data_IF_911915839432
#
_entry.id   IF_911915839432
#
_cell.length_a   1.000
_cell.length_b   1.000
_cell.length_c   1.000
_cell.angle_alpha   90.00
_cell.angle_beta   90.00
_cell.angle_gamma   90.00
#
_symmetry.space_group_name_H-M   'P 1'
#
loop_
_entity.id
_entity.type
_entity.pdbx_description
1 polymer ?
#
# COMPACT_ATOMS: atom_id res chain seq x y z
N UNK A 1 -4.78 14.17 4.86
CA UNK A 1 -5.69 13.22 4.09
C UNK A 1 -5.92 11.92 4.96
N UNK A 2 -4.84 11.55 6.32
CA UNK A 2 -5.21 10.31 6.65
C UNK A 2 -6.49 10.10 8.04
N UNK A 3 -6.54 11.18 8.10
CA UNK A 3 -8.35 11.19 9.02
C UNK A 3 -9.22 10.65 8.01
N UNK A 4 -9.10 11.20 6.79
CA UNK A 4 -10.19 11.01 5.95
C UNK A 4 -10.15 9.53 5.26
N UNK A 5 -8.84 8.77 4.99
CA UNK A 5 -8.43 7.74 4.90
C UNK A 5 -8.75 6.35 6.09
N UNK A 6 -8.51 6.61 6.96
CA UNK A 6 -9.09 6.33 9.02
C UNK A 6 -10.77 5.78 8.56
N UNK A 7 -11.45 6.84 8.67
CA UNK A 7 -12.36 7.01 8.25
C UNK A 7 -13.40 6.64 7.01
N UNK A 8 -13.00 6.54 5.97
CA UNK A 8 -13.34 6.27 5.20
C UNK A 8 -13.33 4.60 4.68
N UNK A 9 -12.10 3.90 4.90
CA UNK A 9 -11.16 3.05 4.68
C UNK A 9 -11.18 2.79 2.96
N UNK A 10 -10.79 4.18 2.10
CA UNK A 10 -10.84 3.62 1.13
C UNK A 10 -9.56 4.97 0.87
N UNK A 11 -8.74 4.22 -0.25
CA UNK A 11 -7.64 5.07 -0.89
C UNK A 11 -8.45 6.05 -1.86
N UNK A 12 -9.54 5.62 -2.28
CA UNK A 12 -10.10 5.85 -3.97
C UNK A 12 -10.53 7.15 -3.33
N UNK A 13 -11.52 6.82 -1.73
CA UNK A 13 -11.98 8.09 -1.62
C UNK A 13 -11.36 9.18 -0.67
N UNK A 14 -10.18 9.07 -0.46
CA UNK A 14 -8.97 9.84 -0.04
C UNK A 14 -8.69 10.47 -1.11
N UNK A 15 -8.21 9.78 -2.35
CA UNK A 15 -7.25 10.37 -3.84
C UNK A 15 -7.74 12.06 -3.67
N UNK A 16 -8.60 12.81 -3.69
CA UNK A 16 -8.89 13.67 -3.47
C UNK A 16 -7.67 14.99 -3.38
N UNK A 17 -8.38 14.23 -2.02
CA UNK A 17 -7.49 14.94 -0.66
C UNK A 17 -6.07 14.94 -0.67
N UNK A 18 -5.89 13.26 -0.89
CA UNK A 18 -4.34 13.16 -0.80
C UNK A 18 -3.25 13.65 -2.13
N UNK A 19 -4.29 13.97 -2.99
CA UNK A 19 -3.70 14.97 -4.31
C UNK A 19 -3.53 16.18 -4.30
N UNK A 20 -4.35 16.82 -3.41
CA UNK A 20 -3.97 18.13 -2.82
C UNK A 20 -3.11 18.28 -2.10
N UNK A 21 -3.02 17.43 -0.88
CA UNK A 21 -2.08 17.49 -0.12
C UNK A 21 -0.16 17.56 -0.31
N UNK A 22 -0.61 16.74 -1.70
CA UNK A 22 1.14 16.16 -1.65
C UNK A 22 1.68 17.62 -2.67
N UNK A 23 0.46 18.15 -3.71
CA UNK A 23 0.90 18.90 -4.13
C UNK A 23 1.03 20.39 -3.51
N UNK A 24 0.19 20.84 -2.91
CA UNK A 24 0.18 21.96 -1.92
C UNK A 24 1.37 22.26 -0.82
N UNK A 25 1.22 20.82 -0.42
CA UNK A 25 1.97 21.30 1.15
C UNK A 25 3.05 19.83 0.95
N UNK A 26 3.26 19.33 -0.15
CA UNK A 26 5.11 18.40 -0.11
C UNK A 26 5.56 19.17 -0.85
N UNK A 27 4.61 19.74 -1.92
CA UNK A 27 5.42 20.73 -3.46
C UNK A 27 5.31 19.70 -4.64
N UNK A 28 5.09 18.48 -4.72
CA UNK A 28 5.45 17.50 -5.58
C UNK A 28 4.70 18.22 -6.99
N UNK A 29 5.55 18.27 -8.18
CA UNK A 29 4.81 18.58 -8.94
C UNK A 29 3.21 18.25 -9.60
N UNK A 30 2.40 18.91 -10.56
CA UNK A 30 1.49 18.22 -10.42
C UNK A 30 1.27 17.39 -11.59
N UNK A 31 2.50 17.50 -12.35
CA UNK A 31 2.56 15.81 -13.64
C UNK A 31 2.50 14.85 -12.20
N UNK A 32 3.75 14.84 -11.46
CA UNK A 32 3.55 13.69 -10.77
C UNK A 32 2.81 12.94 -10.01
N UNK A 33 1.98 14.49 -9.02
CA UNK A 33 0.54 13.86 -8.58
C UNK A 33 -0.03 13.61 -9.15
N UNK A 34 -0.71 14.21 -10.54
CA UNK A 34 -1.86 13.33 -11.02
C UNK A 34 -1.52 11.89 -12.01
N UNK A 35 -0.26 11.60 -12.23
CA UNK A 35 -0.16 10.24 -12.20
C UNK A 35 -0.13 9.57 -11.29
N UNK A 36 1.34 9.73 -10.36
CA UNK A 36 1.57 8.39 -9.06
C UNK A 36 0.63 8.31 -8.13
N UNK A 37 -0.60 9.58 -7.69
CA UNK A 37 -0.95 9.28 -6.25
C UNK A 37 -2.30 8.56 -7.43
N UNK A 38 -3.16 8.15 -8.40
CA UNK A 38 -4.63 7.59 -8.41
C UNK A 38 -3.45 6.32 -8.81
N UNK A 39 -2.29 6.18 -9.41
CA UNK A 39 -1.99 4.86 -9.83
C UNK A 39 -1.52 4.30 -8.70
N UNK A 40 -1.29 4.64 -7.60
CA UNK A 40 -0.70 4.53 -6.05
C UNK A 40 -2.14 3.50 -5.67
N UNK A 41 -3.57 4.80 -5.65
CA UNK A 41 -4.24 4.32 -4.97
C UNK A 41 -4.96 2.55 -5.28
N UNK A 42 -4.65 2.46 -6.86
CA UNK A 42 -4.74 1.01 -7.26
C UNK A 42 -3.90 -0.04 -7.06
N UNK A 43 -2.30 0.45 -6.86
CA UNK A 43 -1.78 -1.03 -6.90
C UNK A 43 -0.72 -0.68 -6.07
N UNK A 44 -0.21 0.42 -5.17
CA UNK A 44 0.05 0.39 -3.81
C UNK A 44 -0.61 0.22 -2.72
N UNK A 45 -1.00 -1.45 -2.39
CA UNK A 45 -1.40 -1.57 -1.09
C UNK A 45 -0.21 -2.26 0.13
N UNK A 46 0.62 -1.37 0.41
CA UNK A 46 1.34 -2.09 1.18
C UNK A 46 0.94 -2.22 2.55
N UNK A 47 0.16 -1.45 3.31
CA UNK A 47 -0.64 -2.11 4.43
C UNK A 47 -1.11 -3.30 4.37
N UNK A 48 -1.58 -3.54 2.72
CA UNK A 48 -2.95 -4.90 2.97
C UNK A 48 -1.65 -6.03 2.85
N UNK A 49 -0.22 -5.67 1.93
CA UNK A 49 0.98 -7.24 2.15
C UNK A 49 1.39 -7.44 3.39
N UNK A 50 1.20 -6.21 4.77
CA UNK A 50 1.92 -6.07 5.52
C UNK A 50 0.71 -7.07 6.41
N UNK A 51 -0.32 -6.18 6.89
CA UNK A 51 -2.06 -7.03 7.18
C UNK A 51 -1.58 -8.67 6.64
N UNK A 52 -1.48 -9.04 5.34
CA UNK A 52 -1.79 -10.29 5.07
C UNK A 52 -0.48 -11.53 5.43
N UNK A 53 0.49 -10.47 5.91
CA UNK A 53 1.62 -10.79 6.34
C UNK A 53 1.50 -11.52 7.61
N UNK A 54 1.25 -10.64 8.35
CA UNK A 54 0.45 -10.41 10.53
C UNK A 54 -0.33 -11.47 10.42
N UNK A 55 -1.40 -11.52 9.96
CA UNK A 55 -2.14 -12.62 9.99
C UNK A 55 -2.03 -14.17 9.67
N UNK A 56 -1.16 -13.89 8.69
CA UNK A 56 -0.48 -15.60 8.61
C UNK A 56 0.30 -15.97 9.85
N UNK A 57 1.28 -15.15 10.20
CA UNK A 57 2.09 -15.33 11.40
C UNK A 57 1.31 -15.63 12.49
N UNK A 58 0.18 -14.73 12.91
CA UNK A 58 -0.91 -14.69 14.05
C UNK A 58 -1.55 -15.96 13.76
N UNK A 59 -2.04 -16.23 12.89
CA UNK A 59 -2.62 -18.15 12.75
C UNK A 59 -2.34 -19.16 12.80
N UNK A 60 -0.85 -18.77 12.30
CA UNK A 60 0.41 -20.00 12.70
C UNK A 60 0.66 -20.18 13.77
N UNK A 61 0.81 -18.94 14.72
CA UNK A 61 1.32 -19.53 16.15
C UNK A 61 0.06 -19.60 16.75
N UNK A 62 -1.50 -19.15 16.45
CA UNK A 62 -2.15 -19.92 17.19
C UNK A 62 -3.11 -21.11 17.00
N UNK A 63 -2.24 -22.03 15.92
CA UNK A 63 -2.43 -23.31 15.84
C UNK A 63 -1.26 -23.80 15.70
N UNK A 64 -0.32 -23.29 16.08
CA UNK A 64 0.71 -24.10 16.86
C UNK A 64 1.59 -24.79 15.74
N UNK A 65 1.58 -24.16 14.60
CA UNK A 65 1.84 -24.40 12.87
C UNK A 65 3.75 -23.86 13.12
N UNK A 66 4.50 -24.73 12.84
CA UNK A 66 5.79 -24.42 12.44
C UNK A 66 5.83 -23.96 11.20
N UNK A 67 6.50 -22.96 10.50
CA UNK A 67 6.51 -22.25 9.53
C UNK A 67 8.42 -22.36 9.33
N UNK A 68 8.48 -23.03 8.43
CA UNK A 68 9.81 -23.23 7.17
C UNK A 68 10.04 -21.51 6.28
N UNK A 69 11.31 -21.84 6.13
CA UNK A 69 11.76 -20.69 5.07
C UNK A 69 10.75 -20.78 3.93
N UNK A 70 10.27 -21.80 3.39
CA UNK A 70 9.38 -21.83 2.57
C UNK A 70 8.18 -21.21 2.12
N UNK A 71 7.82 -21.86 3.52
CA UNK A 71 6.42 -20.93 4.44
C UNK A 71 6.70 -19.30 4.11
N UNK A 72 7.69 -18.98 4.86
CA UNK A 72 7.90 -17.39 4.85
C UNK A 72 8.12 -16.83 3.41
N UNK A 73 8.51 -17.38 2.85
CA UNK A 73 8.88 -17.12 1.22
C UNK A 73 7.47 -16.99 0.35
N UNK A 74 6.72 -17.94 0.61
CA UNK A 74 5.37 -18.09 0.43
C UNK A 74 4.51 -17.56 0.61
N UNK A 75 4.29 -17.03 1.81
CA UNK A 75 3.18 -16.04 2.05
C UNK A 75 3.43 -14.56 1.45
N UNK A 76 5.04 -14.49 1.99
CA UNK A 76 5.39 -13.01 1.30
C UNK A 76 5.27 -12.63 -0.30
N UNK A 77 5.29 -13.49 -1.34
CA UNK A 77 4.62 -13.57 -2.52
C UNK A 77 3.92 -13.45 -2.37
N UNK A 78 2.75 -13.85 -2.28
CA UNK A 78 1.27 -14.19 -2.07
C UNK A 78 0.89 -13.33 -1.89
N UNK A 79 1.27 -12.56 -0.69
CA UNK A 79 0.82 -11.09 0.35
C UNK A 79 1.12 -9.79 -0.44
N UNK A 80 2.15 -9.62 -1.39
CA UNK A 80 2.46 -9.17 -2.27
C UNK A 80 2.03 -8.70 -3.73
N UNK A 81 1.71 -10.09 -4.29
CA UNK A 81 1.25 -9.68 -5.15
C UNK A 81 -0.75 -9.81 -4.84
N UNK A 82 -1.19 -10.39 -3.99
CA UNK A 82 -2.51 -10.14 -3.35
C UNK A 82 -2.70 -9.12 -3.08
N UNK A 83 -1.80 -7.98 -2.59
CA UNK A 83 -2.19 -6.78 -2.30
C UNK A 83 -2.04 -5.52 -3.32
N UNK A 84 -1.34 -5.85 -4.49
CA UNK A 84 -1.79 -4.93 -5.75
C UNK A 84 -2.90 -5.30 -6.63
N UNK A 85 -3.77 -6.53 -6.51
CA UNK A 85 -5.00 -6.88 -7.05
C UNK A 85 -5.84 -5.99 -6.23
N UNK A 86 -6.15 -5.43 -5.14
CA UNK A 86 -7.24 -5.07 -4.00
C UNK A 86 -8.11 -3.50 -4.49
N UNK A 87 -6.94 -3.18 -5.50
CA UNK A 87 -8.32 -2.12 -6.31
C UNK A 87 -8.67 -0.81 -5.29
N UNK A 88 -7.51 -0.72 -4.09
CA UNK A 88 -8.45 0.53 -2.91
C UNK A 88 -9.51 0.83 -2.69
N UNK A 89 -10.34 -0.17 -2.75
CA UNK A 89 -11.84 -0.17 -2.16
C UNK A 89 -11.76 -0.84 -0.88
N UNK A 90 -12.61 -0.57 -0.22
CA UNK A 90 -13.22 -1.52 1.14
C UNK A 90 -13.19 -2.84 0.74
N UNK A 91 -12.89 -3.77 1.49
CA UNK A 91 -13.83 -5.08 0.55
C UNK A 91 -13.02 -6.23 1.50
N UNK A 92 -13.25 -7.57 1.48
CA UNK A 92 -12.67 -8.23 2.54
C UNK A 92 -11.14 -8.86 2.01
N UNK A 93 -11.23 -9.54 2.25
CA UNK A 93 -9.67 -10.83 2.72
C UNK A 93 -9.80 -11.91 2.21
N UNK A 94 -10.21 -11.18 1.06
CA UNK A 94 -10.58 -12.89 0.05
C UNK A 94 -8.49 -13.22 -0.39
N UNK A 95 -7.92 -12.42 -0.18
CA UNK A 95 -6.76 -12.14 -0.54
C UNK A 95 -5.79 -13.15 0.95
N UNK A 96 -6.53 -13.15 2.02
CA UNK A 96 -6.25 -14.07 3.75
C UNK A 96 -6.54 -14.89 3.10
N UNK A 97 -7.33 -15.56 2.53
CA UNK A 97 -7.72 -16.81 2.23
C UNK A 97 -6.43 -17.49 1.40
N UNK A 98 -6.06 -16.80 0.50
CA UNK A 98 -5.27 -16.93 -0.22
C UNK A 98 -3.22 -17.26 0.32
N UNK A 99 -3.17 -15.96 0.80
CA UNK A 99 -2.22 -16.52 1.78
C UNK A 99 -2.02 -17.31 2.73
N UNK A 100 -3.23 -17.78 3.62
CA UNK A 100 -3.32 -18.90 4.28
C UNK A 100 -2.98 -19.99 3.91
N UNK A 101 -3.59 -20.46 3.10
CA UNK A 101 -3.70 -21.77 1.98
C UNK A 101 -2.22 -21.88 1.42
N UNK A 102 -1.73 -20.94 1.16
CA UNK A 102 0.18 -20.98 0.47
C UNK A 102 1.19 -21.47 1.41
N UNK A 103 0.83 -21.39 2.72
CA UNK A 103 1.21 -22.13 3.95
C UNK A 103 0.62 -22.97 4.45
N UNK A 104 -0.27 -23.72 4.16
CA UNK A 104 -1.19 -24.29 4.61
C UNK A 104 -1.66 -24.39 6.13
N UNK A 105 -2.05 -23.10 6.29
CA UNK A 105 -2.71 -22.52 7.69
C UNK A 105 -4.37 -22.75 7.58
N UNK A 106 -4.59 -23.50 8.37
CA UNK A 106 -6.31 -23.71 8.46
C UNK A 106 -7.16 -22.14 8.34
N UNK A 107 -8.52 -22.65 7.92
CA UNK A 107 -8.98 -21.34 7.81
C UNK A 107 -10.23 -20.96 8.30
N UNK A 108 -10.17 -21.70 9.20
CA UNK A 108 -11.16 -21.83 11.13
C UNK A 108 -11.12 -20.81 11.46
N UNK A 109 -10.49 -19.66 11.73
CA UNK A 109 -9.88 -18.96 12.36
C UNK A 109 -10.44 -17.34 12.03
N UNK A 110 -10.91 -17.76 10.17
CA UNK A 110 -11.53 -16.38 9.43
C UNK A 110 -12.48 -15.90 9.98
N UNK A 111 -13.70 -16.44 10.81
CA UNK A 111 -14.60 -15.54 11.52
C UNK A 111 -14.37 -14.78 12.41
N UNK A 112 -13.21 -15.05 13.07
CA UNK A 112 -12.35 -13.64 14.33
C UNK A 112 -12.03 -12.61 13.34
N UNK A 113 -11.42 -12.71 12.34
CA UNK A 113 -10.70 -11.91 11.51
C UNK A 113 -11.63 -10.96 11.13
N UNK A 114 -12.78 -11.41 10.91
CA UNK A 114 -14.24 -10.62 9.75
C UNK A 114 -14.57 -10.01 10.82
N UNK A 115 -14.56 -10.46 12.25
CA UNK A 115 -14.79 -9.14 13.36
C UNK A 115 -14.18 -8.11 13.43
N UNK A 116 -13.10 -7.95 13.23
CA UNK A 116 -11.91 -6.79 13.69
C UNK A 116 -11.26 -6.04 12.07
N UNK A 117 -11.62 -6.77 11.24
CA UNK A 117 -11.44 -6.08 9.75
C UNK A 117 -11.66 -5.07 9.48
N UNK A 118 -12.64 -4.59 9.88
CA UNK A 118 -13.14 -3.21 9.66
C UNK A 118 -11.91 -2.07 10.41
N UNK A 119 -11.58 -2.16 11.74
CA UNK A 119 -10.39 -1.88 12.05
C UNK A 119 -9.09 -1.94 11.43
N UNK A 120 -9.11 -3.05 11.41
CA UNK A 120 -7.32 -3.19 10.47
C UNK A 120 -7.56 -2.67 9.02
N UNK A 121 -8.72 -2.70 8.39
CA UNK A 121 -8.95 -1.81 7.06
C UNK A 121 -8.68 0.17 7.20
N UNK A 122 -9.52 0.73 8.32
CA UNK A 122 -8.98 1.58 8.31
C UNK A 122 -7.51 2.21 9.11
N UNK A 123 -6.91 1.24 9.03
CA UNK A 123 -5.10 1.52 9.25
C UNK A 123 -4.80 0.88 8.44
N UNK A 124 -5.16 -0.08 7.63
CA UNK A 124 -4.14 -0.50 6.17
C UNK A 124 -4.29 0.63 5.18
N UNK A 125 -5.56 1.53 4.87
CA UNK A 125 -5.71 2.67 4.19
C UNK A 125 -4.84 3.90 4.81
N UNK A 126 -4.65 4.16 5.29
CA UNK A 126 -3.78 4.94 6.06
C UNK A 126 -2.43 4.71 5.88
N UNK A 127 -1.94 3.59 5.62
CA UNK A 127 -0.45 3.28 5.46
C UNK A 127 -0.14 3.34 3.93
N UNK A 128 -2.07 2.88 3.20
CA UNK A 128 -1.30 2.68 1.92
C UNK A 128 -0.85 4.41 1.24
N UNK A 129 -2.09 5.23 1.71
CA UNK A 129 -2.06 6.70 1.59
C UNK A 129 -0.93 7.34 1.56
N UNK A 130 -0.46 6.94 2.66
CA UNK A 130 1.08 7.85 3.08
C UNK A 130 1.85 7.22 2.56
N UNK A 131 2.00 5.74 1.71
CA UNK A 131 2.98 5.20 0.89
C UNK A 131 3.08 5.71 -0.40
N UNK A 132 1.96 5.90 -1.27
CA UNK A 132 1.37 6.93 -2.19
C UNK A 132 1.89 8.53 -2.01
N UNK A 133 1.80 9.21 -1.38
CA UNK A 133 2.42 10.36 -1.11
C UNK A 133 4.96 9.95 -0.79
N UNK A 134 4.86 9.43 -0.09
CA UNK A 134 5.81 9.07 -0.13
C UNK A 134 6.63 8.91 -1.77
N UNK A 135 6.32 7.65 -2.04
CA UNK A 135 6.32 7.30 -4.10
C UNK A 135 6.16 8.64 -4.68
N UNK A 136 5.35 9.70 -4.67
CA UNK A 136 5.00 10.68 -5.01
C UNK A 136 6.30 11.96 -4.99
N UNK A 137 6.70 12.14 -3.63
CA UNK A 137 7.78 12.76 -3.30
C UNK A 137 8.94 12.53 -4.20
N UNK A 138 9.72 11.19 -3.83
CA UNK A 138 10.61 10.23 -4.01
C UNK A 138 10.87 10.75 -5.18
N UNK A 139 9.73 9.94 -6.80
CA UNK A 139 9.54 10.59 -8.15
C UNK A 139 9.62 11.42 -8.59
N UNK A 140 9.32 12.49 -7.83
CA UNK A 140 9.24 13.91 -8.12
C UNK A 140 10.06 14.86 -8.04
N UNK A 141 11.43 13.96 -6.65
CA UNK A 141 12.50 14.39 -6.82
C UNK A 141 13.41 13.80 -8.06
N UNK A 142 13.49 12.45 -8.30
CA UNK A 142 14.25 11.82 -8.88
C UNK A 142 14.36 12.59 -10.39
N UNK A 143 12.57 13.20 -10.83
CA UNK A 143 12.46 13.62 -12.34
C UNK A 143 13.24 15.00 -12.57
N UNK A 144 12.78 15.72 -11.44
CA UNK A 144 13.99 16.52 -10.79
C UNK A 144 15.35 17.31 -11.35
N UNK A 145 15.82 15.94 -10.80
CA UNK A 145 17.19 15.67 -11.13
C UNK A 145 17.75 15.20 -12.73
N UNK A 146 16.82 14.11 -12.98
CA UNK A 146 16.81 14.44 -14.31
C UNK A 146 16.72 15.35 -15.14
N UNK A 147 15.76 15.94 -15.22
CA UNK A 147 15.32 17.53 -15.95
C UNK A 147 16.70 18.70 -15.78
N UNK A 148 16.98 18.91 -14.11
CA UNK A 148 18.68 19.60 -14.13
C UNK A 148 19.32 19.27 -14.99
N UNK A 149 19.91 18.10 -14.82
CA UNK A 149 21.22 17.33 -15.88
C UNK A 149 20.69 16.97 -17.28
N UNK A 150 19.61 17.56 -17.78
CA UNK A 150 19.19 17.45 -19.35
C UNK A 150 18.75 18.74 -19.78
N UNK A 151 19.18 19.93 -19.15
CA UNK A 151 18.85 21.56 -19.43
C UNK A 151 20.10 21.72 -20.05
N UNK A 152 20.39 22.35 -21.24
CA UNK A 152 21.16 22.99 -22.01
C UNK A 152 22.16 24.11 -20.63
N UNK A 153 23.52 23.61 -20.47
CA UNK A 153 24.02 24.64 -20.09
C UNK A 153 24.43 26.00 -21.07
N UNK A 154 23.60 27.03 -20.58
CA UNK A 154 23.51 28.30 -21.39
C UNK A 154 24.80 28.83 -21.13
N UNK A 155 25.67 29.25 -22.32
CA UNK A 155 27.25 29.22 -21.72
C UNK A 155 26.95 30.27 -21.11
N UNK A 156 28.11 30.85 -20.04
CA UNK A 156 28.15 32.16 -19.79
C UNK A 156 28.35 33.02 -20.90
N UNK A 157 27.61 34.13 -20.68
CA UNK A 157 27.75 35.64 -21.19
C UNK A 157 29.07 36.34 -21.09
N UNK A 158 30.46 36.49 -21.08
CA UNK A 158 31.31 37.37 -21.03
C UNK A 158 31.01 38.67 -21.42
#
# INVERSE_FOLDING_TARGET
>A
PQIVAFSTSSSMATLPVNMETVEKKLGVSKQVTSFVIPLGATINMTGNAIYYTLVALFFAQLYGIDLNLGHYIAISITASLGSVGQAGVPGPTLMVVAVLASAGIPLEGLPLLFALDRIFDMIRTVLNITGDAACAVVTDHLCGKSRRAAAPQTPAQE
#
